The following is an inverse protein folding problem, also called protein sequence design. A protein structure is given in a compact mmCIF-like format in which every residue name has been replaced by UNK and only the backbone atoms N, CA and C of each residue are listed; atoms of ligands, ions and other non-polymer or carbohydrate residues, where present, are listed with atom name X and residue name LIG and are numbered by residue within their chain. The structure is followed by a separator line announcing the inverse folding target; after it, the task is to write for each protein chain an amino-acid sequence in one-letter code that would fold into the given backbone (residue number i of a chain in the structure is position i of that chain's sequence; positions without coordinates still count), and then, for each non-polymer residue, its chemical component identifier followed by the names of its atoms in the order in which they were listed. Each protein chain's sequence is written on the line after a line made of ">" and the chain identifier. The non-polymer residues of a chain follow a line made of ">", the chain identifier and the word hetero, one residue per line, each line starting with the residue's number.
data_IF_356832296525
#
_entry.id   IF_356832296525
#
_cell.length_a   1.000
_cell.length_b   1.000
_cell.length_c   1.000
_cell.angle_alpha   90.00
_cell.angle_beta   90.00
_cell.angle_gamma   90.00
#
_symmetry.space_group_name_H-M   'P 1'
#
loop_
_entity.id
_entity.type
_entity.pdbx_description
1 polymer ?
#
# COMPACT_ATOMS: atom_id res chain seq x y z
N UNK A 1 -8.86 13.89 -6.95
CA UNK A 1 -9.98 14.30 -5.97
C UNK A 1 -9.96 14.09 -4.54
N UNK A 2 -10.10 15.04 -3.69
CA UNK A 2 -10.12 14.86 -2.43
C UNK A 2 -11.09 14.15 -1.46
N UNK A 3 -12.25 14.04 -2.40
CA UNK A 3 -13.59 13.22 -2.38
C UNK A 3 -13.65 12.30 -2.73
N UNK A 4 -13.48 10.97 -2.25
CA UNK A 4 -13.57 9.51 -2.28
C UNK A 4 -14.82 9.25 -3.31
N UNK A 5 -15.80 9.96 -2.11
CA UNK A 5 -17.03 9.21 -2.78
C UNK A 5 -17.55 9.23 -4.33
N UNK A 6 -17.25 11.08 -4.66
CA UNK A 6 -16.90 11.46 -6.40
C UNK A 6 -16.07 10.57 -6.92
N UNK A 7 -14.86 10.01 -6.36
CA UNK A 7 -13.70 9.48 -7.21
C UNK A 7 -14.23 7.94 -7.90
N UNK A 8 -14.85 7.34 -6.90
CA UNK A 8 -15.82 5.95 -6.91
C UNK A 8 -16.91 6.10 -8.26
N UNK A 9 -17.37 7.43 -8.67
CA UNK A 9 -18.46 7.24 -9.53
C UNK A 9 -17.85 7.43 -11.27
N UNK A 10 -16.89 7.95 -11.00
CA UNK A 10 -16.17 8.27 -12.57
C UNK A 10 -15.15 7.89 -13.12
N UNK A 11 -14.07 7.38 -11.63
CA UNK A 11 -12.61 6.67 -11.99
C UNK A 11 -12.56 4.93 -12.77
N UNK A 12 -11.68 4.86 -13.58
CA UNK A 12 -11.67 3.68 -13.83
C UNK A 12 -10.41 2.54 -13.20
N UNK A 13 -9.47 3.63 -12.52
CA UNK A 13 -8.17 3.53 -11.92
C UNK A 13 -7.89 4.54 -10.91
N UNK A 14 -7.57 4.44 -9.70
CA UNK A 14 -7.48 5.36 -8.59
C UNK A 14 -6.51 4.95 -7.65
N UNK A 15 -5.74 5.86 -7.57
CA UNK A 15 -4.14 6.37 -7.49
C UNK A 15 -4.57 6.87 -5.78
N UNK A 16 -4.35 6.87 -5.00
CA UNK A 16 -3.59 6.54 -3.71
C UNK A 16 -2.78 7.15 -3.51
N UNK A 17 -2.19 8.71 -3.06
CA UNK A 17 -0.92 9.08 -2.87
C UNK A 17 -1.00 9.82 -0.85
N UNK A 18 0.42 9.58 -0.68
CA UNK A 18 0.96 10.17 0.70
C UNK A 18 1.96 10.90 0.34
N UNK A 19 2.45 12.34 1.12
CA UNK A 19 3.38 13.39 0.88
C UNK A 19 3.98 13.40 -0.27
N UNK A 20 3.17 12.95 -1.61
CA UNK A 20 3.73 13.27 -2.82
C UNK A 20 4.34 11.79 -3.26
N UNK A 21 3.99 10.82 -3.16
CA UNK A 21 4.03 9.42 -3.37
C UNK A 21 3.14 8.89 -3.83
N UNK A 22 3.12 7.51 -4.91
CA UNK A 22 1.97 6.89 -5.07
C UNK A 22 2.20 5.83 -4.23
N UNK A 23 1.48 5.53 -2.80
CA UNK A 23 1.08 4.40 -1.80
C UNK A 23 0.70 3.33 -2.33
N UNK A 24 -0.91 3.32 -3.32
CA UNK A 24 -1.56 2.10 -3.63
C UNK A 24 -2.05 2.75 -5.22
N UNK A 25 -2.08 1.93 -6.30
CA UNK A 25 -3.13 2.22 -7.58
C UNK A 25 -4.10 0.93 -7.84
N UNK A 26 -4.89 0.93 -7.81
CA UNK A 26 -5.51 -0.13 -9.03
C UNK A 26 -7.10 0.58 -9.07
N UNK A 27 -7.88 -0.78 -9.65
CA UNK A 27 -9.10 -0.35 -10.23
C UNK A 27 -10.36 -0.09 -9.18
N UNK A 28 -11.66 0.40 -8.95
CA UNK A 28 -11.73 1.01 -8.70
C UNK A 28 -12.45 0.42 -7.43
N UNK A 29 -12.71 -0.60 -7.71
CA UNK A 29 -13.55 -1.92 -6.68
C UNK A 29 -12.26 -2.64 -5.75
N UNK A 30 -11.10 -3.09 -6.44
CA UNK A 30 -10.01 -3.60 -5.49
C UNK A 30 -10.11 -2.16 -4.45
N UNK A 31 -9.20 -1.11 -4.47
CA UNK A 31 -9.36 -0.05 -3.94
C UNK A 31 -10.51 -0.02 -3.34
N UNK A 32 -11.28 -0.02 -3.32
CA UNK A 32 -12.91 0.09 -2.17
C UNK A 32 -12.62 -0.52 -1.25
N UNK A 33 -12.68 -2.66 -1.46
CA UNK A 33 -12.94 -3.68 -1.08
C UNK A 33 -11.99 -4.35 -0.48
N UNK A 34 -11.03 -3.77 -0.90
CA UNK A 34 -9.66 -4.74 -0.98
C UNK A 34 -8.39 -3.76 -0.94
N UNK A 35 -8.59 -2.62 0.12
CA UNK A 35 -6.95 -1.76 0.24
C UNK A 35 -6.02 -2.73 0.85
N UNK A 36 -4.73 -3.10 0.28
CA UNK A 36 -3.49 -3.87 0.90
C UNK A 36 -2.57 -1.97 1.65
N UNK A 37 -2.69 -1.41 1.67
CA UNK A 37 -1.51 0.21 2.01
C UNK A 37 -2.60 0.04 3.78
N UNK A 38 -1.93 0.26 4.56
CA UNK A 38 -2.76 0.85 5.74
C UNK A 38 -2.91 2.28 5.81
N UNK A 39 -2.48 3.22 5.14
CA UNK A 39 -2.96 4.59 4.79
C UNK A 39 -3.77 4.39 4.15
N UNK A 40 -4.56 3.57 2.81
CA UNK A 40 -5.72 3.28 2.35
C UNK A 40 -7.07 3.27 2.72
N UNK A 41 -6.27 1.70 3.86
CA UNK A 41 -7.48 2.07 4.91
C UNK A 41 -7.95 2.78 6.13
N UNK A 42 -6.81 3.68 6.20
CA UNK A 42 -7.38 4.21 7.21
C UNK A 42 -8.56 5.26 6.45
N UNK A 43 -7.85 5.79 5.30
CA UNK A 43 -9.06 6.93 4.62
C UNK A 43 -9.93 6.45 4.22
N UNK A 44 -10.14 4.83 3.82
CA UNK A 44 -11.74 4.50 3.29
C UNK A 44 -12.06 3.84 4.68
N UNK A 45 -11.44 4.05 6.22
CA UNK A 45 -12.36 4.00 7.19
C UNK A 45 -13.14 4.69 7.43
N UNK A 46 -12.88 6.21 7.38
CA UNK A 46 -12.96 7.30 7.34
C UNK A 46 -14.14 7.96 6.28
N UNK A 47 -14.20 7.03 5.05
CA UNK A 47 -15.27 7.60 4.23
C UNK A 47 -16.67 6.97 4.73
N UNK A 48 -17.75 7.32 4.21
CA UNK A 48 -19.08 7.03 4.86
C UNK A 48 -19.90 5.73 3.29
N UNK A 49 -19.47 4.78 4.05
CA UNK A 49 -20.40 3.67 2.94
C UNK A 49 -21.41 3.66 2.94
N UNK A 50 -22.29 4.31 2.19
CA UNK A 50 -23.62 4.59 2.15
C UNK A 50 -24.67 3.19 1.84
N UNK A 51 -23.79 2.30 1.30
CA UNK A 51 -24.23 0.51 0.72
C UNK A 51 -24.03 0.28 2.35
N UNK A 52 -23.21 0.07 2.94
CA UNK A 52 -22.84 -0.40 4.18
C UNK A 52 -24.03 -0.02 5.09
N UNK A 53 -23.99 1.59 5.43
CA UNK A 53 -24.84 2.36 6.27
C UNK A 53 -26.52 2.03 6.19
N UNK A 54 -26.44 1.20 4.74
CA UNK A 54 -28.12 0.99 4.51
C UNK A 54 -28.49 -0.02 4.86
N UNK A 55 -27.48 -0.76 5.27
CA UNK A 55 -28.09 -2.63 6.00
C UNK A 55 -28.21 -2.04 7.60
N UNK A 56 -27.45 -1.29 7.99
CA UNK A 56 -26.96 -1.06 9.20
C UNK A 56 -25.87 -1.12 9.55
N UNK A 57 -24.36 -1.43 8.96
CA UNK A 57 -23.51 -1.83 8.72
C UNK A 57 -22.46 -0.63 9.09
N UNK A 58 -21.31 -0.34 10.10
CA UNK A 58 -20.72 0.87 10.14
C UNK A 58 -18.78 -0.03 9.66
N UNK A 59 -18.27 0.47 9.54
CA UNK A 59 -16.75 0.37 9.36
C UNK A 59 -16.66 1.13 10.37
N UNK A 60 -15.63 0.55 11.56
CA UNK A 60 -14.55 0.72 12.73
C UNK A 60 -13.86 2.17 11.74
N UNK A 61 -13.85 3.49 12.79
CA UNK A 61 -12.98 4.54 12.21
C UNK A 61 -11.50 4.11 12.82
N UNK A 62 -10.49 3.65 11.50
CA UNK A 62 -9.33 4.15 12.15
C UNK A 62 -8.54 5.33 12.03
N UNK A 63 -8.14 5.65 13.58
CA UNK A 63 -7.60 7.11 13.96
C UNK A 63 -6.36 6.66 13.26
N UNK A 64 -5.69 7.43 12.54
CA UNK A 64 -4.38 7.96 12.51
C UNK A 64 -3.60 8.37 13.96
N UNK A 65 -2.80 8.28 14.09
CA UNK A 65 -2.05 8.68 15.32
C UNK A 65 -1.16 9.65 14.94
N UNK A 66 -0.44 10.62 15.67
CA UNK A 66 0.66 11.74 15.18
C UNK A 66 0.58 12.81 14.17
N UNK A 67 1.22 13.61 14.03
CA UNK A 67 0.93 14.70 13.56
C UNK A 67 1.33 14.41 11.35
N UNK A 68 0.41 15.25 10.57
CA UNK A 68 1.14 14.82 9.35
C UNK A 68 2.53 15.61 9.47
N UNK A 69 3.89 14.44 8.96
CA UNK A 69 5.16 15.46 8.83
C UNK A 69 5.17 16.23 7.33
N UNK A 70 5.97 17.18 7.71
CA UNK A 70 6.55 18.53 6.41
C UNK A 70 6.73 17.59 5.55
N UNK A 71 5.88 17.84 4.15
CA UNK A 71 6.67 17.33 2.80
C UNK A 71 8.03 17.50 1.88
N UNK A 72 8.55 18.87 3.04
CA UNK A 72 9.78 19.49 2.55
C UNK A 72 10.85 18.41 3.18
N UNK A 73 10.87 17.74 4.50
CA UNK A 73 11.65 16.77 4.90
C UNK A 73 10.68 15.48 5.55
N UNK A 74 10.40 14.90 4.22
CA UNK A 74 9.44 13.47 4.34
C UNK A 74 10.36 12.50 5.38
N UNK A 75 9.68 11.65 6.08
CA UNK A 75 10.48 10.95 6.55
C UNK A 75 11.36 9.72 5.72
N UNK A 76 12.27 9.45 5.95
CA UNK A 76 13.43 8.64 5.27
C UNK A 76 12.16 6.96 4.80
N UNK A 77 12.96 5.80 3.74
CA UNK A 77 12.19 4.57 3.49
C UNK A 77 11.08 4.96 3.26
N UNK A 78 9.70 4.20 3.96
CA UNK A 78 8.55 4.49 3.82
C UNK A 78 7.83 6.04 4.14
N UNK A 79 7.76 6.91 3.54
CA UNK A 79 7.26 8.02 3.88
C UNK A 79 5.87 8.08 5.11
N UNK A 80 4.90 6.94 4.97
CA UNK A 80 3.72 6.69 6.14
C UNK A 80 4.34 6.36 7.40
N UNK A 81 5.69 5.67 7.63
CA UNK A 81 6.03 5.04 8.59
C UNK A 81 5.68 4.91 9.92
N UNK A 82 5.88 6.54 10.11
CA UNK A 82 5.89 7.33 11.88
C UNK A 82 3.92 7.41 12.00
N UNK A 83 3.05 7.10 10.74
CA UNK A 83 1.40 7.09 11.60
C UNK A 83 0.98 5.55 11.28
N UNK A 84 1.97 4.71 10.74
CA UNK A 84 1.47 3.24 10.34
C UNK A 84 1.45 2.63 11.57
N UNK A 85 0.51 1.77 11.79
CA UNK A 85 0.37 0.72 13.32
C UNK A 85 0.82 -0.28 12.80
N UNK A 86 1.59 -0.59 11.43
CA UNK A 86 2.15 -1.71 11.13
C UNK A 86 3.75 -1.48 11.09
N UNK A 87 4.48 -0.51 11.08
CA UNK A 87 5.89 -0.28 11.06
C UNK A 87 6.62 -1.02 11.92
N UNK A 88 7.57 -0.99 10.63
CA UNK A 88 9.04 -2.07 11.43
C UNK A 88 9.98 -1.36 10.88
N UNK A 89 11.44 -1.64 11.42
CA UNK A 89 12.80 -1.15 11.15
C UNK A 89 12.95 -0.75 9.47
N UNK A 90 12.37 -1.93 8.58
CA UNK A 90 12.36 -2.07 7.16
C UNK A 90 12.06 -0.42 6.78
N UNK A 91 11.03 0.12 7.25
CA UNK A 91 9.98 0.92 6.47
C UNK A 91 11.16 2.18 7.15
N UNK A 92 11.92 1.95 8.06
CA UNK A 92 12.73 3.32 8.46
C UNK A 92 13.93 3.36 7.36
N UNK A 93 14.37 2.47 6.73
CA UNK A 93 15.97 2.15 5.73
C UNK A 93 15.54 2.04 4.54
N UNK A 94 14.34 1.22 4.35
CA UNK A 94 14.01 1.57 2.92
C UNK A 94 12.76 1.80 2.46
N UNK A 95 12.99 2.32 1.21
CA UNK A 95 12.14 2.67 0.40
C UNK A 95 11.32 1.72 0.10
N UNK A 96 9.99 1.22 0.23
CA UNK A 96 8.97 0.29 -0.16
C UNK A 96 8.43 0.29 -2.08
N UNK A 97 9.07 -0.23 -2.90
CA UNK A 97 8.73 0.06 -4.10
C UNK A 97 7.05 -0.54 -4.70
N UNK A 98 6.77 0.57 -5.63
CA UNK A 98 5.64 0.03 -5.99
C UNK A 98 5.14 -1.31 -6.79
N UNK A 99 4.97 -2.50 -5.47
CA UNK A 99 4.86 -3.59 -6.57
C UNK A 99 3.28 -3.73 -6.50
N UNK A 100 3.42 -4.64 -7.68
CA UNK A 100 1.88 -5.12 -8.41
C UNK A 100 1.65 -6.56 -7.43
N UNK A 101 0.52 -6.43 -6.87
CA UNK A 101 0.31 -7.43 -5.71
C UNK A 101 -1.24 -8.01 -6.73
N UNK A 102 -1.43 -7.87 -8.08
CA UNK A 102 -2.89 -8.51 -8.28
C UNK A 102 -2.41 -7.91 -9.89
N UNK A 103 -3.59 -8.54 -10.71
CA UNK A 103 -3.60 -7.94 -12.62
C UNK A 103 -4.03 -6.84 -12.35
N UNK A 104 -3.90 -6.30 -11.33
CA UNK A 104 -5.32 -4.05 -11.48
C UNK A 104 -4.66 -3.98 -10.24
N UNK A 105 -3.82 -4.05 -9.53
CA UNK A 105 -3.35 -3.77 -8.35
C UNK A 105 -1.64 -3.50 -8.22
N UNK A 106 -1.40 -2.22 -7.47
CA UNK A 106 -0.22 -2.04 -6.95
C UNK A 106 -0.31 -1.43 -6.01
N UNK A 107 1.09 -1.80 -5.11
CA UNK A 107 0.65 -1.53 -3.63
C UNK A 107 2.65 -1.22 -3.20
N UNK A 108 2.50 0.04 -2.48
CA UNK A 108 4.14 0.56 -1.68
C UNK A 108 3.82 0.49 -0.26
N UNK A 109 3.98 -1.01 0.02
CA UNK A 109 4.05 -1.20 1.29
C UNK A 109 5.20 -2.52 1.71
N UNK A 110 5.84 -2.52 2.89
CA UNK A 110 6.75 -3.81 2.84
C UNK A 110 5.82 -4.74 3.27
N UNK A 111 4.67 -4.59 4.01
CA UNK A 111 3.55 -5.37 4.38
C UNK A 111 2.63 -4.99 4.02
N UNK A 112 2.00 -5.77 2.33
CA UNK A 112 1.10 -5.21 1.91
C UNK A 112 0.05 -6.57 1.98
N UNK A 113 -1.64 -5.86 2.60
CA UNK A 113 -2.04 -7.24 3.34
C UNK A 113 -3.69 -6.33 3.59
N UNK A 114 -4.68 -7.45 3.66
CA UNK A 114 -6.17 -6.75 3.46
C UNK A 114 -5.53 -6.55 5.39
N UNK A 115 -6.98 -5.59 6.07
CA UNK A 115 -6.85 -5.15 7.24
C UNK A 115 -6.93 -5.93 8.27
N UNK A 116 -6.06 -6.27 9.07
CA UNK A 116 -5.50 -7.40 10.30
C UNK A 116 -4.79 -8.17 9.75
N UNK A 117 -4.62 -8.69 8.39
CA UNK A 117 -4.04 -10.01 7.74
C UNK A 117 -2.70 -9.33 6.67
N UNK A 118 -2.56 -8.18 7.59
CA UNK A 118 -0.83 -8.13 6.93
C UNK A 118 0.32 -9.33 7.50
N UNK A 119 1.28 -9.44 6.31
CA UNK A 119 2.16 -10.54 6.53
C UNK A 119 3.20 -10.26 7.73
N UNK A 120 3.53 -11.20 8.03
CA UNK A 120 4.54 -11.00 9.45
C UNK A 120 5.98 -10.40 8.74
N UNK A 121 6.36 -11.10 8.17
CA UNK A 121 7.92 -10.74 7.38
C UNK A 121 7.51 -9.89 6.10
N UNK A 122 8.43 -9.36 5.54
CA UNK A 122 8.32 -7.87 4.35
C UNK A 122 8.48 -8.55 3.34
N UNK A 123 7.64 -8.98 2.09
CA UNK A 123 7.62 -9.10 1.35
C UNK A 123 8.48 -9.02 0.05
N UNK A 124 9.50 -7.73 0.48
CA UNK A 124 10.57 -6.75 -0.68
C UNK A 124 11.51 -6.70 0.13
N UNK A 125 12.33 -7.94 0.60
CA UNK A 125 13.60 -8.38 0.96
C UNK A 125 14.37 -8.40 0.09
N UNK A 126 13.46 -9.11 -0.99
CA UNK A 126 14.54 -10.23 -2.00
C UNK A 126 14.21 -8.89 -3.11
N UNK A 127 13.04 -7.85 -3.35
CA UNK A 127 13.74 -7.42 -4.34
C UNK A 127 13.81 -6.26 -4.25
N UNK A 128 14.81 -5.41 -2.72
CA UNK A 128 15.59 -4.85 -2.39
C UNK A 128 16.78 -5.20 -2.09
N UNK A 129 17.04 -6.44 -2.21
CA UNK A 129 18.50 -6.74 -1.48
C UNK A 129 18.76 -6.73 -0.08
N UNK A 130 17.69 -6.62 0.52
CA UNK A 130 18.22 -6.32 1.94
C UNK A 130 17.40 -7.36 2.86
N UNK A 131 17.93 -6.78 4.23
CA UNK A 131 17.30 -7.89 5.37
C UNK A 131 15.69 -7.90 5.88
N UNK A 132 15.54 -8.47 6.91
CA UNK A 132 14.40 -7.69 7.65
C UNK A 132 14.30 -6.65 8.06
N UNK A 133 15.34 -6.05 8.15
CA UNK A 133 15.77 -4.63 9.26
C UNK A 133 15.97 -3.73 8.04
N UNK A 134 16.12 -3.91 6.85
CA UNK A 134 16.49 -3.19 5.93
C UNK A 134 17.65 -2.85 5.62
N UNK A 135 18.45 -3.50 5.96
CA UNK A 135 20.03 -3.14 6.34
C UNK A 135 20.75 -4.27 4.60
N UNK A 136 21.32 -4.02 3.89
CA UNK A 136 21.90 -4.50 2.82
C UNK A 136 22.50 -5.76 2.44
N UNK A 137 22.00 -6.67 1.92
CA UNK A 137 22.17 -7.94 1.76
C UNK A 137 24.00 -7.78 0.99
N UNK A 138 24.81 -8.38 1.45
CA UNK A 138 26.40 -8.58 0.74
C UNK A 138 25.98 -9.71 -0.15
N UNK A 139 26.70 -9.46 -1.98
CA UNK A 139 26.28 -10.33 -2.79
C UNK A 139 24.81 -10.43 -3.30
N UNK A 140 24.10 -9.66 -2.74
CA UNK A 140 22.70 -9.29 -3.80
C UNK A 140 22.54 -8.14 -4.46
N UNK A 141 21.60 -8.58 -5.18
CA UNK A 141 21.55 -7.50 -6.29
C UNK A 141 20.54 -7.02 -6.52
N UNK A 142 19.22 -5.62 -5.82
CA UNK A 142 18.06 -5.27 -5.78
C UNK A 142 17.20 -5.50 -7.30
N UNK A 143 16.49 -6.17 -7.27
CA UNK A 143 15.67 -6.10 -8.70
C UNK A 143 14.96 -5.15 -8.68
N UNK A 144 14.92 -3.88 -9.78
CA UNK A 144 14.21 -2.45 -9.34
C UNK A 144 13.36 -3.07 -10.47
N UNK A 145 11.51 -3.54 -9.93
CA UNK A 145 10.39 -3.81 -10.29
C UNK A 145 10.29 -2.27 -11.43
N UNK A 146 10.00 -2.74 -12.82
CA UNK A 146 10.03 -1.50 -14.13
C UNK A 146 8.85 -0.73 -13.17
N UNK A 147 9.34 0.74 -13.25
CA UNK A 147 7.99 1.62 -13.15
C UNK A 147 7.24 2.07 -14.62
N UNK A 148 6.85 1.69 -14.86
CA UNK A 148 6.31 1.24 -16.14
C UNK A 148 4.18 1.58 -15.47
N UNK A 149 3.82 2.63 -16.35
CA UNK A 149 2.46 2.59 -16.32
C UNK A 149 1.70 1.63 -16.79
N UNK A 150 0.53 1.64 -16.41
CA UNK A 150 -0.46 0.44 -16.49
C UNK A 150 0.24 -0.37 -15.98
N UNK A 151 -0.83 -2.04 -16.06
CA UNK A 151 -0.79 -3.19 -15.37
C UNK A 151 0.37 -4.16 -15.94
N UNK A 152 1.17 -5.06 -15.66
CA UNK A 152 2.08 -6.10 -16.13
C UNK A 152 0.88 -7.12 -15.94
N UNK A 153 1.52 -8.31 -16.63
CA UNK A 153 0.91 -9.80 -17.00
C UNK A 153 1.58 -10.75 -15.68
N UNK A 154 2.69 -10.26 -14.80
CA UNK A 154 2.85 -10.91 -13.77
C UNK A 154 2.79 -9.96 -12.97
N UNK A 155 2.23 -10.04 -11.27
CA UNK A 155 2.52 -10.23 -10.18
C UNK A 155 2.62 -11.06 -9.21
N UNK A 156 3.10 -10.63 -8.05
CA UNK A 156 3.23 -11.06 -6.85
C UNK A 156 2.11 -11.47 -5.82
N UNK A 157 1.80 -12.41 -5.82
CA UNK A 157 0.31 -13.33 -4.89
C UNK A 157 0.95 -13.15 -4.19
N UNK A 158 -0.08 -12.25 -2.98
CA UNK A 158 0.22 -12.15 -1.75
C UNK A 158 -0.42 -13.22 -0.45
N UNK A 159 -1.23 -13.97 -1.65
CA UNK A 159 -1.81 -15.24 -0.79
C UNK A 159 -1.17 -16.63 -0.69
N UNK A 160 -0.19 -16.47 -2.26
CA UNK A 160 1.17 -17.90 -2.51
C UNK A 160 2.35 -17.45 -2.05
N UNK A 161 2.36 -16.17 -1.75
CA UNK A 161 3.84 -15.42 -1.54
C UNK A 161 5.07 -15.64 -2.82
N UNK A 162 4.42 -15.84 -3.56
CA UNK A 162 5.46 -15.94 -5.00
C UNK A 162 5.03 -15.02 -6.35
N UNK A 163 5.66 -15.28 -7.29
CA UNK A 163 5.64 -14.32 -8.47
C UNK A 163 3.91 -15.37 -9.58
N UNK A 164 3.14 -14.64 -10.18
CA UNK A 164 2.58 -15.28 -10.80
C UNK A 164 2.03 -14.62 -12.46
N UNK A 165 1.78 -15.15 -13.07
CA UNK A 165 1.36 -14.90 -14.32
C UNK A 165 -0.15 -14.92 -14.51
N UNK A 166 -0.33 -13.61 -15.88
CA UNK A 166 -2.06 -14.02 -15.61
C UNK A 166 -2.07 -14.56 -17.30
#
# INVERSE_FOLDING_TARGET
>A
AHDLAVVRHFCPEVAVMYLGKIVEVGDRETIYLRPHHPYTQALLSAVPDVRQAAIGGRRERIRLEGDVPSPINPPSGCRFRTRCAIAKEICARAEPPLLQVGPTHKVACHFPGELGQHPAAPVTTGLLAVDESGSPVAGSTPTTPPNVPGFAAEWYDLGRRQMVSG
#
